data_IF_275210045747
#
_entry.id   IF_275210045747
#
_cell.length_a   1.000
_cell.length_b   1.000
_cell.length_c   1.000
_cell.angle_alpha   90.00
_cell.angle_beta   90.00
_cell.angle_gamma   90.00
#
_symmetry.space_group_name_H-M   'P 1'
#
loop_
_entity.id
_entity.type
_entity.pdbx_description
1 polymer ?
#
# COMPACT_ATOMS: atom_id res chain seq x y z
N UNK A 1 -7.09 -23.78 -11.32
CA UNK A 1 -8.28 -23.01 -10.25
C UNK A 1 -7.94 -21.49 -9.76
N UNK A 2 -7.57 -20.88 -10.28
CA UNK A 2 -6.93 -19.43 -9.77
C UNK A 2 -7.88 -19.23 -8.57
N UNK A 3 -7.02 -19.51 -7.30
CA UNK A 3 -7.60 -18.88 -6.23
C UNK A 3 -7.65 -17.38 -6.22
N UNK A 4 -9.11 -17.33 -6.31
CA UNK A 4 -8.93 -15.32 -6.06
C UNK A 4 -9.01 -15.36 -4.79
N UNK A 5 -7.21 -14.92 -4.32
CA UNK A 5 -7.36 -14.50 -3.16
C UNK A 5 -7.79 -13.11 -3.06
N UNK A 6 -8.67 -12.62 -1.80
CA UNK A 6 -8.72 -11.59 -1.40
C UNK A 6 -8.05 -11.55 -0.21
N UNK A 7 -7.59 -10.10 -0.17
CA UNK A 7 -6.48 -10.18 0.97
C UNK A 7 -7.17 -8.61 1.49
N UNK A 8 -7.12 -8.38 2.59
CA UNK A 8 -7.48 -7.41 3.90
C UNK A 8 -6.75 -7.42 5.02
N UNK A 9 -6.55 -5.89 4.80
CA UNK A 9 -5.45 -5.33 5.65
C UNK A 9 -6.37 -4.03 6.44
N UNK A 10 -6.29 -4.09 7.64
CA UNK A 10 -6.66 -2.90 8.60
C UNK A 10 -5.73 -1.69 8.23
N UNK A 11 -6.39 -0.58 8.03
CA UNK A 11 -5.33 0.42 8.34
C UNK A 11 -5.94 1.39 9.00
N UNK A 12 -5.51 3.23 8.58
CA UNK A 12 -6.00 4.48 9.32
C UNK A 12 -5.91 5.12 8.14
N UNK A 13 -7.24 6.18 8.04
CA UNK A 13 -7.38 7.52 7.08
C UNK A 13 -7.10 8.16 8.23
N UNK A 14 -6.67 9.58 7.71
CA UNK A 14 -6.19 10.99 8.40
C UNK A 14 -6.08 11.85 7.45
N UNK A 15 -7.15 13.01 7.42
CA UNK A 15 -7.59 14.19 7.15
C UNK A 15 -7.68 15.86 7.73
N UNK A 16 -8.15 16.28 7.52
CA UNK A 16 -8.27 17.62 7.95
C UNK A 16 -9.62 17.96 9.14
N UNK A 17 -10.47 16.62 9.03
CA UNK A 17 -11.40 16.48 9.65
C UNK A 17 -10.94 15.25 11.04
N UNK A 18 -10.32 14.53 10.83
CA UNK A 18 -9.82 13.76 11.75
C UNK A 18 -9.10 12.55 11.27
N UNK A 19 -8.91 11.70 11.82
CA UNK A 19 -8.91 10.04 11.91
C UNK A 19 -10.19 9.29 11.60
N UNK A 20 -10.05 8.11 10.92
CA UNK A 20 -11.02 6.78 11.05
C UNK A 20 -10.43 5.25 10.54
N UNK A 21 -10.67 4.44 11.54
CA UNK A 21 -10.27 3.09 11.03
C UNK A 21 -10.63 2.70 9.92
N UNK A 22 -10.29 2.00 9.09
CA UNK A 22 -10.20 1.84 7.40
C UNK A 22 -10.14 0.08 7.40
N UNK A 23 -10.73 -0.47 6.20
CA UNK A 23 -10.10 -1.73 5.81
C UNK A 23 -10.06 -1.42 4.24
N UNK A 24 -8.49 -1.86 4.10
CA UNK A 24 -8.34 -1.92 2.63
C UNK A 24 -8.69 -3.34 2.33
N UNK A 25 -9.06 -3.84 1.19
CA UNK A 25 -9.29 -4.97 0.26
C UNK A 25 -8.61 -5.08 -1.10
N UNK A 26 -7.74 -6.01 -1.31
CA UNK A 26 -7.14 -6.02 -2.37
C UNK A 26 -7.87 -7.75 -2.95
N UNK A 27 -8.25 -7.49 -4.44
CA UNK A 27 -8.62 -8.43 -4.90
C UNK A 27 -8.26 -8.36 -6.84
N UNK A 28 -6.79 -9.49 -7.04
CA UNK A 28 -6.24 -8.83 -7.91
C UNK A 28 -5.56 -7.73 -7.90
N UNK A 29 -5.70 -7.00 -8.60
CA UNK A 29 -4.91 -5.76 -9.35
C UNK A 29 -6.35 -4.83 -8.68
N UNK A 30 -7.02 -4.86 -8.23
CA UNK A 30 -8.14 -3.85 -8.32
C UNK A 30 -8.26 -4.13 -6.41
N UNK A 31 -7.83 -2.54 -5.45
CA UNK A 31 -8.06 -1.93 -4.22
C UNK A 31 -9.19 -1.38 -4.09
N UNK A 32 -10.04 -1.64 -2.78
CA UNK A 32 -11.23 -1.19 -2.89
C UNK A 32 -11.02 -0.98 -1.19
N UNK A 33 -11.62 0.40 -1.02
CA UNK A 33 -11.54 0.51 0.27
C UNK A 33 -12.94 1.60 0.88
N UNK A 34 -13.65 1.79 2.12
CA UNK A 34 -14.43 2.39 2.68
C UNK A 34 -13.80 3.83 3.57
N UNK A 35 -13.92 5.07 3.23
CA UNK A 35 -13.69 6.03 4.05
C UNK A 35 -14.99 6.74 4.49
N UNK A 36 -15.50 6.89 5.56
CA UNK A 36 -16.55 8.03 6.25
C UNK A 36 -18.00 7.45 5.33
N UNK A 37 -18.50 6.14 5.09
CA UNK A 37 -19.49 5.38 3.94
C UNK A 37 -19.12 6.05 2.93
N UNK A 38 -18.29 6.48 2.28
CA UNK A 38 -17.34 6.59 0.72
C UNK A 38 -16.99 5.52 0.46
N UNK A 39 -17.30 4.70 -0.88
CA UNK A 39 -16.16 3.54 -1.14
C UNK A 39 -15.65 3.95 -2.66
N UNK A 40 -14.37 3.84 -2.24
CA UNK A 40 -13.23 4.08 -3.16
C UNK A 40 -12.61 2.73 -3.67
N UNK A 41 -12.50 2.79 -5.23
CA UNK A 41 -11.63 1.68 -5.99
C UNK A 41 -10.73 2.38 -6.74
N UNK A 42 -9.72 0.93 -7.29
CA UNK A 42 -8.80 1.45 -8.15
C UNK A 42 -7.37 0.91 -8.42
N UNK A 43 -6.45 0.87 -9.36
CA UNK A 43 -5.51 -0.29 -9.54
C UNK A 43 -4.36 0.19 -8.49
N UNK A 44 -4.04 1.38 -8.20
CA UNK A 44 -2.95 1.87 -7.13
C UNK A 44 -3.92 2.52 -6.10
N UNK A 45 -3.12 2.59 -4.99
CA UNK A 45 -3.40 3.03 -3.75
C UNK A 45 -3.20 4.70 -3.65
N UNK A 46 -2.71 5.36 -5.00
CA UNK A 46 -2.39 6.45 -5.64
C UNK A 46 -3.53 6.96 -6.50
N UNK A 47 -4.06 6.12 -6.64
CA UNK A 47 -5.58 6.14 -7.90
C UNK A 47 -6.54 5.36 -7.72
N UNK A 48 -6.74 5.85 -6.19
CA UNK A 48 -8.13 5.61 -5.43
C UNK A 48 -9.60 6.59 -6.22
N UNK A 49 -10.50 6.15 -6.97
CA UNK A 49 -11.62 7.29 -7.13
C UNK A 49 -12.67 6.63 -6.86
N UNK A 50 -13.81 7.32 -6.32
CA UNK A 50 -15.02 7.50 -5.71
C UNK A 50 -15.90 6.23 -6.56
N UNK A 51 -16.65 5.31 -6.04
CA UNK A 51 -17.22 4.58 -7.03
C UNK A 51 -18.59 5.09 -7.19
N UNK A 52 -18.85 5.36 -8.41
CA UNK A 52 -20.28 5.81 -9.01
C UNK A 52 -20.56 6.92 -9.16
N UNK A 53 -19.01 7.80 -8.87
CA UNK A 53 -19.15 9.62 -8.37
C UNK A 53 -18.04 9.66 -9.34
N UNK A 54 -18.01 11.27 -9.89
CA UNK A 54 -16.32 11.40 -9.95
C UNK A 54 -15.66 11.99 -9.14
N UNK A 55 -14.23 11.48 -8.72
CA UNK A 55 -13.48 12.23 -7.41
C UNK A 55 -12.57 11.28 -6.81
N UNK A 56 -11.33 11.89 -6.53
CA UNK A 56 -10.34 10.60 -6.11
C UNK A 56 -9.80 10.98 -5.02
N UNK A 57 -9.11 10.59 -4.09
CA UNK A 57 -8.81 10.77 -2.76
C UNK A 57 -7.84 11.86 -2.56
N UNK A 58 -8.03 12.42 -1.76
CA UNK A 58 -6.91 14.01 -1.82
C UNK A 58 -6.54 14.34 -0.53
N UNK A 59 -5.79 14.95 -0.09
CA UNK A 59 -5.63 16.04 1.15
C UNK A 59 -5.20 14.96 2.40
N UNK A 60 -5.05 14.12 2.53
CA UNK A 60 -5.27 12.71 3.25
C UNK A 60 -3.87 12.10 3.22
N UNK A 61 -4.07 11.33 4.75
CA UNK A 61 -2.62 10.54 4.71
C UNK A 61 -3.28 8.78 5.02
N UNK A 62 -3.08 7.43 4.49
CA UNK A 62 -3.30 6.42 5.01
C UNK A 62 -2.08 5.78 5.50
N UNK A 63 -2.36 4.97 6.12
CA UNK A 63 -1.33 3.93 6.87
C UNK A 63 -1.94 2.34 6.97
N UNK A 64 -1.41 1.73 6.67
CA UNK A 64 -1.81 0.29 6.85
C UNK A 64 -0.32 -0.91 6.90
N UNK A 65 -1.01 -2.07 7.37
CA UNK A 65 0.30 -2.85 7.53
C UNK A 65 -0.36 -4.17 6.61
N UNK A 66 0.62 -4.98 6.19
CA UNK A 66 0.75 -5.89 4.89
C UNK A 66 1.73 -7.16 5.90
N UNK A 67 1.03 -7.99 6.36
CA UNK A 67 1.97 -9.53 6.52
C UNK A 67 2.50 -9.49 5.24
N UNK A 68 4.01 -9.89 5.33
CA UNK A 68 4.68 -10.49 3.98
C UNK A 68 5.87 -11.65 4.73
N UNK A 69 5.87 -12.65 3.75
CA UNK A 69 6.72 -13.38 4.14
C UNK A 69 8.39 -13.17 3.32
N UNK A 70 9.28 -13.55 4.08
CA UNK A 70 10.76 -13.54 3.49
C UNK A 70 11.13 -15.09 3.35
N UNK A 71 11.66 -15.17 2.34
CA UNK A 71 12.08 -16.47 2.52
C UNK A 71 13.80 -16.45 2.75
N UNK A 72 14.16 -17.19 3.35
CA UNK A 72 15.68 -17.26 3.56
C UNK A 72 15.93 -18.77 3.69
N UNK A 73 17.35 -18.67 3.10
CA UNK A 73 17.98 -20.47 3.62
C UNK A 73 16.94 -21.49 3.64
N UNK A 74 16.04 -21.53 2.42
CA UNK A 74 14.94 -22.38 2.34
C UNK A 74 13.83 -22.58 3.09
N UNK A 75 13.92 -21.63 4.31
CA UNK A 75 12.91 -21.02 5.01
C UNK A 75 11.82 -19.96 5.00
N UNK A 76 10.49 -19.83 5.31
CA UNK A 76 9.83 -18.87 5.77
C UNK A 76 9.63 -18.33 7.05
N UNK A 77 10.28 -16.52 7.07
CA UNK A 77 9.50 -15.81 8.16
C UNK A 77 8.83 -14.89 7.73
N UNK A 78 8.34 -14.50 9.06
CA UNK A 78 7.27 -13.11 8.50
C UNK A 78 7.67 -11.98 9.00
N UNK A 79 7.68 -11.06 8.26
CA UNK A 79 8.02 -9.81 8.64
C UNK A 79 6.39 -9.36 8.36
N UNK A 80 6.54 -7.49 8.53
CA UNK A 80 5.53 -6.82 8.67
C UNK A 80 6.01 -5.71 7.25
N UNK A 81 5.62 -5.53 6.46
CA UNK A 81 5.88 -4.56 5.89
C UNK A 81 4.79 -2.94 6.20
N UNK A 82 5.04 -1.94 7.11
CA UNK A 82 4.20 -0.50 7.44
C UNK A 82 4.03 0.21 6.16
N UNK A 83 2.60 0.69 5.69
CA UNK A 83 2.82 1.47 4.28
C UNK A 83 2.25 2.96 4.92
N UNK A 84 2.82 3.81 4.20
CA UNK A 84 2.46 4.99 4.45
C UNK A 84 2.39 5.88 3.37
N UNK A 85 1.25 6.37 2.69
CA UNK A 85 0.43 7.38 1.79
C UNK A 85 0.09 8.45 1.98
N UNK A 86 0.55 9.28 1.21
CA UNK A 86 0.66 10.89 1.85
C UNK A 86 0.11 11.29 0.23
N UNK A 87 -1.39 11.90 0.36
CA UNK A 87 -2.04 12.37 -1.01
C UNK A 87 -1.96 14.05 -0.50
N UNK A 88 -1.52 14.96 -1.72
CA UNK A 88 -1.98 16.32 -1.42
C UNK A 88 -3.27 16.24 -2.29
N UNK A 89 -2.73 17.90 -2.48
CA UNK A 89 -4.15 18.66 -3.01
C UNK A 89 -4.53 17.73 -4.81
N UNK A 90 -5.85 17.94 -5.02
CA UNK A 90 -6.12 18.12 -6.08
C UNK A 90 -6.17 19.32 -6.74
N UNK A 91 -5.33 18.99 -7.86
CA UNK A 91 -4.90 20.34 -8.72
C UNK A 91 -6.17 20.53 -10.15
N UNK A 92 -6.62 21.51 -10.70
CA UNK A 92 -8.06 21.90 -11.56
C UNK A 92 -7.87 21.19 -12.69
N UNK A 93 -6.61 20.44 -12.80
CA UNK A 93 -6.68 19.70 -14.24
C UNK A 93 -6.66 18.21 -13.60
N UNK A 94 -7.45 18.21 -12.42
CA UNK A 94 -7.56 16.53 -11.97
C UNK A 94 -6.66 15.53 -11.26
N UNK A 95 -5.22 16.00 -11.52
CA UNK A 95 -3.98 15.24 -10.95
C UNK A 95 -3.54 15.95 -9.62
N UNK A 96 -2.91 14.91 -8.83
CA UNK A 96 -2.32 15.11 -7.28
C UNK A 96 -1.16 16.10 -7.31
N UNK A 97 -1.15 16.78 -6.78
CA UNK A 97 0.21 17.74 -6.43
C UNK A 97 1.03 16.83 -6.05
N UNK A 98 1.13 16.08 -4.90
CA UNK A 98 1.74 14.94 -4.32
C UNK A 98 1.08 13.95 -4.23
N UNK A 99 2.27 12.76 -4.23
CA UNK A 99 1.25 11.13 -4.03
C UNK A 99 3.03 10.29 -3.43
N UNK A 100 3.50 10.42 -2.29
CA UNK A 100 4.01 9.91 -1.38
C UNK A 100 4.14 8.74 -0.95
N UNK A 101 4.73 7.84 -1.48
CA UNK A 101 4.61 6.54 -0.75
C UNK A 101 5.82 6.24 0.13
N UNK A 102 5.74 6.11 1.16
CA UNK A 102 6.91 5.33 2.29
C UNK A 102 6.69 3.60 2.37
N UNK A 103 7.47 3.05 2.39
CA UNK A 103 7.34 1.98 2.93
C UNK A 103 8.04 1.34 4.17
N UNK A 104 7.91 0.55 5.19
CA UNK A 104 9.15 0.07 6.20
C UNK A 104 8.84 -1.61 6.28
N UNK A 105 9.58 -2.20 5.80
CA UNK A 105 9.90 -3.39 6.24
C UNK A 105 10.53 -3.55 7.85
N UNK A 106 9.82 -4.37 8.44
CA UNK A 106 10.07 -5.05 9.77
C UNK A 106 10.42 -6.34 10.24
N UNK A 107 11.87 -7.24 9.48
CA UNK A 107 12.74 -8.07 9.49
C UNK A 107 13.39 -8.16 10.36
N UNK A 108 13.61 -9.46 11.12
CA UNK A 108 14.67 -9.43 12.01
C UNK A 108 15.03 -9.23 13.05
N UNK A 109 14.30 -7.91 13.48
CA UNK A 109 14.69 -7.18 14.57
C UNK A 109 15.02 -5.88 13.71
N UNK A 110 15.23 -5.70 12.74
CA UNK A 110 15.82 -4.69 12.01
C UNK A 110 14.73 -4.04 11.00
N UNK A 111 14.67 -2.36 10.64
CA UNK A 111 13.78 -1.94 9.78
C UNK A 111 14.26 -1.39 8.48
N UNK A 112 13.74 -1.44 6.79
CA UNK A 112 14.22 -1.57 5.77
C UNK A 112 13.56 -0.61 5.24
N UNK A 113 13.95 0.57 5.25
CA UNK A 113 13.04 1.91 4.32
C UNK A 113 13.15 1.87 2.93
N UNK A 114 12.32 2.14 2.40
CA UNK A 114 12.04 2.61 0.71
C UNK A 114 12.72 3.76 0.25
N UNK A 115 12.13 4.49 1.60
CA UNK A 115 12.24 6.43 1.46
C UNK A 115 10.80 6.65 0.67
N UNK A 116 10.89 7.69 0.27
CA UNK A 116 9.98 8.62 -0.64
C UNK A 116 9.77 8.04 -2.13
N UNK A 117 8.71 6.76 -2.49
CA UNK A 117 9.24 6.56 -3.67
C UNK A 117 7.37 7.35 -4.28
N UNK A 118 7.35 8.57 -5.67
CA UNK A 118 6.38 8.77 -6.03
C UNK A 118 5.07 8.05 -6.34
N UNK A 119 4.77 7.30 -5.20
CA UNK A 119 3.51 6.53 -4.92
C UNK A 119 2.94 5.25 -5.91
N UNK A 120 4.46 4.59 -6.28
CA UNK A 120 4.94 3.59 -7.31
C UNK A 120 5.42 2.57 -5.62
N UNK A 121 4.53 1.45 -5.57
CA UNK A 121 4.86 0.59 -4.59
C UNK A 121 5.52 -0.44 -5.37
N UNK A 122 5.47 -1.00 -6.30
CA UNK A 122 6.89 -2.04 -6.64
C UNK A 122 8.01 -1.26 -6.97
N UNK A 123 8.49 -0.59 -7.33
CA UNK A 123 9.59 0.46 -7.57
C UNK A 123 10.00 0.71 -5.57
N UNK A 124 9.34 1.47 -4.45
CA UNK A 124 9.11 1.17 -3.42
C UNK A 124 9.76 -0.04 -2.68
N UNK A 125 9.01 -1.38 -3.20
CA UNK A 125 9.52 -2.96 -2.62
C UNK A 125 10.94 -3.33 -2.95
N UNK A 126 11.21 -3.09 -4.63
CA UNK A 126 12.22 -3.31 -5.06
C UNK A 126 13.28 -2.33 -4.33
N UNK A 127 13.74 -1.16 -3.66
CA UNK A 127 14.53 -0.69 -2.56
C UNK A 127 14.27 -1.43 -1.74
N UNK A 128 13.24 -1.70 -1.26
CA UNK A 128 13.39 -2.60 0.31
C UNK A 128 14.79 -3.99 0.35
N UNK A 129 13.99 -4.80 -1.12
CA UNK A 129 14.61 -5.98 -1.56
C UNK A 129 15.79 -6.13 -1.74
N UNK A 130 16.43 -4.76 -2.18
CA UNK A 130 18.11 -4.36 -2.44
C UNK A 130 18.49 -4.24 -1.35
N UNK A 131 17.89 -3.59 -0.45
CA UNK A 131 18.38 -3.58 1.19
C UNK A 131 18.80 -5.00 2.20
N UNK A 132 17.78 -6.11 1.80
CA UNK A 132 17.91 -6.93 2.89
C UNK A 132 19.19 -7.72 2.76
N UNK A 133 19.11 -8.52 3.66
CA UNK A 133 20.74 -9.39 3.84
C UNK A 133 20.65 -10.68 2.88
N UNK A 134 21.88 -11.14 2.61
CA UNK A 134 22.11 -11.86 1.49
C UNK A 134 21.41 -13.08 1.45
N UNK A 135 20.40 -13.42 0.82
CA UNK A 135 19.74 -14.95 0.43
C UNK A 135 18.49 -14.38 1.05
N UNK A 136 18.18 -12.98 1.31
CA UNK A 136 16.77 -12.93 1.65
C UNK A 136 15.92 -12.26 0.72
N UNK A 137 14.74 -12.76 0.88
CA UNK A 137 13.82 -12.11 -0.87
C UNK A 137 12.36 -12.37 -0.21
N UNK A 138 11.83 -11.05 -0.04
CA UNK A 138 10.14 -10.85 0.00
C UNK A 138 9.33 -11.91 -0.93
N UNK A 139 8.68 -12.73 -0.49
CA UNK A 139 8.14 -13.32 -0.69
C UNK A 139 6.35 -12.57 -0.95
N UNK A 140 5.90 -13.24 -2.79
CA UNK A 140 4.73 -12.14 -2.65
C UNK A 140 3.76 -12.39 -2.13
N UNK A 141 3.28 -11.23 -1.96
CA UNK A 141 1.64 -11.05 -1.17
C UNK A 141 1.44 -9.45 -1.77
N UNK A 142 1.37 -9.40 -3.00
CA UNK A 142 0.89 -8.43 -4.06
C UNK A 142 0.89 -8.61 -5.35
N UNK A 143 -0.93 -9.33 -5.67
CA UNK A 143 -1.16 -9.45 -6.81
C UNK A 143 -0.50 -8.72 -7.92
N UNK A 144 0.47 -8.44 -8.03
CA UNK A 144 0.61 -7.62 -9.58
C UNK A 144 2.11 -8.85 -10.26
N UNK A 145 1.00 -10.07 -10.35
CA UNK A 145 2.05 -10.48 -11.46
C UNK A 145 1.65 -9.78 -12.70
N UNK A 146 2.87 -9.52 -13.28
CA UNK A 146 2.59 -9.62 -14.54
C UNK A 146 4.25 -9.59 -14.91
#
# INVERSE_FOLDING_TARGET
MSSDSTEVWAGWYRDRRGAEAVTIAAHGRQLRTRIRGVEYEGATFAALEVVGAEGVLSSCVLEWDIPLPVHVDGGVERATLSCLLTLGELRPEGSLDRADLNLTLHYGGAAYESGVAGGDFDDALDRIQKQLPPGAELGSHVCAEV
#
